data_IF_477018145070
#
_entry.id   IF_477018145070
#
_cell.length_a   1.000
_cell.length_b   1.000
_cell.length_c   1.000
_cell.angle_alpha   90.00
_cell.angle_beta   90.00
_cell.angle_gamma   90.00
#
_symmetry.space_group_name_H-M   'P 1'
#
loop_
_entity.id
_entity.type
_entity.pdbx_description
1 polymer ?
#
# COMPACT_ATOMS: atom_id res chain seq x y z
N UNK A 1 -21.60 -27.12 13.04
CA UNK A 1 -20.52 -27.08 12.76
C UNK A 1 -19.93 -25.66 11.45
N UNK A 2 -19.91 -24.73 11.96
CA UNK A 2 -19.73 -23.66 11.23
C UNK A 2 -18.26 -24.16 10.42
N UNK A 3 -18.18 -24.02 9.17
CA UNK A 3 -16.79 -24.47 8.25
C UNK A 3 -16.16 -22.66 7.98
N UNK A 4 -15.83 -21.83 9.07
CA UNK A 4 -15.39 -21.10 8.99
C UNK A 4 -13.77 -21.20 7.82
N UNK A 5 -14.18 -20.88 6.97
CA UNK A 5 -13.40 -21.06 5.81
C UNK A 5 -12.62 -19.97 5.83
N UNK A 6 -11.54 -19.90 7.00
CA UNK A 6 -10.37 -19.31 7.63
C UNK A 6 -9.62 -18.84 5.57
N UNK A 7 -9.99 -17.72 4.93
CA UNK A 7 -9.61 -17.26 4.30
C UNK A 7 -7.90 -16.65 3.88
N UNK A 8 -7.38 -17.68 4.66
CA UNK A 8 -5.45 -17.25 4.37
C UNK A 8 -5.16 -16.70 3.01
N UNK A 9 -5.80 -15.48 2.77
CA UNK A 9 -5.54 -14.26 1.34
C UNK A 9 -4.25 -13.92 1.74
N UNK A 10 -3.18 -14.85 1.14
CA UNK A 10 -1.46 -14.79 1.59
C UNK A 10 -1.20 -14.10 2.26
N UNK A 11 -0.50 -14.88 3.64
CA UNK A 11 0.41 -13.42 4.24
C UNK A 11 1.70 -13.52 3.56
N UNK A 12 1.89 -12.23 3.48
CA UNK A 12 3.01 -12.00 2.17
C UNK A 12 2.52 -11.57 0.93
N UNK A 13 1.69 -12.22 0.50
CA UNK A 13 1.17 -11.45 -0.76
C UNK A 13 1.00 -10.01 -1.50
N UNK A 14 1.78 -9.96 -2.12
CA UNK A 14 1.81 -8.33 -2.59
C UNK A 14 0.91 -6.93 -2.61
N UNK A 15 -0.47 -7.78 -2.49
CA UNK A 15 -1.46 -7.16 -1.99
C UNK A 15 -1.19 -6.67 -0.43
N UNK A 16 -1.15 -7.83 0.17
CA UNK A 16 -0.78 -6.78 2.03
C UNK A 16 0.39 -6.51 2.29
N UNK A 17 1.22 -6.69 1.30
CA UNK A 17 2.56 -5.47 1.32
C UNK A 17 2.41 -4.40 0.99
N UNK A 18 1.31 -4.15 -0.10
CA UNK A 18 0.62 -2.83 -0.55
C UNK A 18 0.01 -2.15 0.32
N UNK A 19 -0.74 -2.63 0.99
CA UNK A 19 -1.73 -1.99 2.10
C UNK A 19 -1.40 -1.24 3.63
N UNK A 20 -0.08 -2.72 3.59
CA UNK A 20 1.16 -1.79 5.06
C UNK A 20 1.64 -0.82 4.83
N UNK A 21 1.96 -0.54 2.97
CA UNK A 21 2.76 0.46 2.41
C UNK A 21 1.85 1.96 2.47
N UNK A 22 0.75 1.54 2.12
CA UNK A 22 -0.17 2.52 2.45
C UNK A 22 -0.11 3.49 3.50
N UNK A 23 -0.64 2.48 4.33
CA UNK A 23 -1.08 2.95 6.03
C UNK A 23 0.27 3.78 6.49
N UNK A 24 1.71 2.95 6.01
CA UNK A 24 2.82 3.99 6.33
C UNK A 24 3.12 5.25 5.64
N UNK A 25 2.54 5.38 4.07
CA UNK A 25 2.47 6.68 3.69
C UNK A 25 1.69 7.55 4.37
N UNK A 26 0.37 7.00 4.53
CA UNK A 26 -0.54 7.60 5.45
C UNK A 26 0.09 8.36 6.44
N UNK A 27 0.81 7.70 7.01
CA UNK A 27 1.56 7.81 8.80
C UNK A 27 2.32 9.04 8.38
N UNK A 28 3.22 8.94 7.15
CA UNK A 28 4.29 9.95 7.04
C UNK A 28 3.61 11.61 6.66
N UNK A 29 2.34 11.29 5.96
CA UNK A 29 1.35 12.16 5.29
C UNK A 29 0.74 12.52 6.30
N UNK A 30 0.58 12.13 7.39
CA UNK A 30 -0.08 13.07 8.83
C UNK A 30 -1.61 13.19 8.42
N UNK A 31 -1.99 11.56 7.13
CA UNK A 31 -3.51 11.40 7.07
C UNK A 31 -4.21 10.12 7.82
N UNK A 32 -5.44 10.27 8.41
CA UNK A 32 -6.01 9.20 9.28
C UNK A 32 -6.56 9.39 8.41
N UNK A 33 -6.95 7.07 9.08
CA UNK A 33 -7.80 6.20 8.61
C UNK A 33 -9.15 6.82 8.40
N UNK A 34 -9.12 7.29 9.80
CA UNK A 34 -10.52 7.50 11.02
C UNK A 34 -11.18 9.10 9.86
N UNK A 35 -12.20 8.53 9.15
CA UNK A 35 -13.19 9.65 8.87
C UNK A 35 -13.21 11.22 9.49
N UNK A 36 -12.51 10.90 10.75
CA UNK A 36 -12.79 11.90 11.99
C UNK A 36 -11.89 12.71 12.00
N UNK A 37 -10.75 12.34 11.53
CA UNK A 37 -9.45 12.76 11.88
C UNK A 37 -9.25 14.44 11.09
N UNK A 38 -8.47 15.32 11.57
CA UNK A 38 -7.95 16.73 11.23
C UNK A 38 -7.78 16.34 9.25
N UNK A 39 -6.89 15.67 8.85
CA UNK A 39 -7.01 15.30 7.62
C UNK A 39 -7.09 14.00 7.24
N UNK A 40 -8.83 13.39 6.56
CA UNK A 40 -8.98 12.30 6.75
C UNK A 40 -8.61 11.96 5.32
N UNK A 41 -8.29 10.34 5.12
CA UNK A 41 -8.10 9.83 3.80
C UNK A 41 -9.15 9.98 3.17
N UNK A 42 -8.87 10.73 1.78
CA UNK A 42 -9.82 10.81 0.83
C UNK A 42 -10.34 9.95 -0.07
N UNK A 43 -11.55 9.18 -0.45
CA UNK A 43 -11.56 7.84 -1.67
C UNK A 43 -10.59 7.15 -2.29
N UNK A 44 -10.18 9.02 -3.13
CA UNK A 44 -9.51 8.94 -4.19
C UNK A 44 -8.02 9.20 -3.88
N UNK A 45 -7.28 9.51 -2.53
CA UNK A 45 -5.91 9.24 -2.32
C UNK A 45 -6.07 7.82 -1.74
N UNK A 46 -6.91 7.09 -1.12
CA UNK A 46 -7.09 5.50 -0.72
C UNK A 46 -6.38 4.88 -2.12
N UNK A 47 -7.63 4.98 -3.10
CA UNK A 47 -7.41 4.24 -4.29
C UNK A 47 -5.96 4.48 -5.21
N UNK A 48 -5.81 5.71 -5.46
CA UNK A 48 -4.72 6.08 -5.78
C UNK A 48 -3.29 5.48 -5.49
N UNK A 49 -3.19 5.98 -4.29
CA UNK A 49 -2.02 5.30 -3.55
C UNK A 49 -1.82 3.99 -3.44
N UNK A 50 -2.99 3.08 -2.97
CA UNK A 50 -3.26 1.69 -3.08
C UNK A 50 -2.53 1.06 -4.17
N UNK A 51 -3.03 2.05 -5.65
CA UNK A 51 -2.34 1.39 -6.72
C UNK A 51 -1.11 1.72 -7.25
N UNK A 52 -0.77 2.77 -6.58
CA UNK A 52 0.72 2.70 -6.79
C UNK A 52 1.80 1.90 -5.64
N UNK A 53 1.20 2.00 -4.80
CA UNK A 53 1.71 0.69 -3.67
C UNK A 53 1.64 -1.09 -4.30
N UNK A 54 0.74 -1.28 -4.83
CA UNK A 54 0.81 -2.50 -6.00
C UNK A 54 1.78 -2.52 -6.83
N UNK A 55 1.85 -1.12 -7.55
CA UNK A 55 2.98 -1.28 -9.01
C UNK A 55 4.09 -1.18 -8.42
N UNK A 56 4.08 -0.54 -6.87
CA UNK A 56 5.59 -0.81 -6.17
C UNK A 56 6.30 -2.40 -5.91
N UNK A 57 5.43 -2.67 -5.26
CA UNK A 57 5.61 -3.96 -5.06
C UNK A 57 5.08 -5.09 -6.37
N UNK A 58 4.70 -5.34 -6.88
CA UNK A 58 4.58 -5.73 -8.14
C UNK A 58 6.16 -5.77 -8.80
N UNK A 59 6.79 -4.73 -9.05
CA UNK A 59 8.05 -3.81 -9.43
C UNK A 59 9.01 -4.61 -9.00
N UNK A 60 9.57 -5.73 -9.16
CA UNK A 60 10.56 -6.15 -8.46
C UNK A 60 11.87 -5.54 -9.03
N UNK A 61 12.10 -5.02 -10.09
CA UNK A 61 13.45 -4.06 -10.23
C UNK A 61 13.81 -2.47 -10.36
N UNK A 62 12.69 -2.22 -10.10
CA UNK A 62 12.42 -0.63 -10.37
C UNK A 62 13.43 0.35 -9.33
N UNK A 63 13.61 0.13 -8.24
CA UNK A 63 14.36 0.87 -7.47
C UNK A 63 15.67 1.11 -7.86
N UNK A 64 16.57 -0.10 -7.69
CA UNK A 64 18.57 -0.04 -8.50
C UNK A 64 18.24 -0.33 -9.93
N UNK A 65 17.48 -0.17 -10.71
CA UNK A 65 17.04 0.15 -12.41
C UNK A 65 16.45 1.48 -12.51
N UNK A 66 15.68 2.33 -11.19
CA UNK A 66 15.67 3.94 -11.83
C UNK A 66 17.12 4.96 -11.26
N UNK A 67 17.50 4.32 -10.01
CA UNK A 67 18.48 4.91 -9.50
C UNK A 67 20.08 4.54 -10.75
N UNK A 68 19.87 3.58 -11.77
CA UNK A 68 21.02 3.25 -12.38
C UNK A 68 20.78 4.13 -13.45
N UNK A 69 19.52 4.56 -14.06
CA UNK A 69 19.11 5.03 -15.26
C UNK A 69 19.42 6.84 -14.73
N UNK A 70 19.01 7.23 -13.69
CA UNK A 70 19.69 8.75 -13.13
C UNK A 70 20.39 8.40 -12.52
N UNK A 71 21.61 8.29 -12.57
CA UNK A 71 22.79 8.48 -11.79
C UNK A 71 22.66 10.19 -11.31
N UNK A 72 22.86 10.96 -9.93
CA UNK A 72 23.01 12.17 -9.65
C UNK A 72 24.22 12.71 -9.96
#
# INVERSE_FOLDING_TARGET
MADQSAVHTGENSPEEVAFKLLQLIASVEQRESSGHGKNPMSREYIIRTYCQCLRAVHAPHTVDDIVAKYPG
#
